data_IF_351329001461
#
_entry.id   IF_351329001461
#
_cell.length_a   1.000
_cell.length_b   1.000
_cell.length_c   1.000
_cell.angle_alpha   90.00
_cell.angle_beta   90.00
_cell.angle_gamma   90.00
#
_symmetry.space_group_name_H-M   'P 1'
#
loop_
_entity.id
_entity.type
_entity.pdbx_description
1 polymer ?
#
# COMPACT_ATOMS: atom_id res chain seq x y z
N UNK A 1 -6.56 4.54 6.67
CA UNK A 1 -5.48 3.79 5.83
C UNK A 1 -5.79 1.91 6.01
N UNK A 2 -6.14 1.20 4.79
CA UNK A 2 -6.18 0.37 5.39
C UNK A 2 -8.27 -0.30 5.29
N UNK A 3 -9.40 0.38 4.62
CA UNK A 3 -10.54 0.12 4.78
C UNK A 3 -11.02 -1.03 4.87
N UNK A 4 -11.23 -1.92 5.80
CA UNK A 4 -11.66 -3.08 5.99
C UNK A 4 -13.10 -3.29 5.07
N UNK A 5 -13.51 -3.05 3.87
CA UNK A 5 -14.71 -2.98 3.50
C UNK A 5 -15.05 -3.41 2.19
N UNK A 6 -16.14 -4.58 1.98
CA UNK A 6 -16.34 -5.81 0.51
C UNK A 6 -16.03 -4.97 -0.93
N UNK A 7 -16.65 -3.23 -0.82
CA UNK A 7 -16.54 -2.42 -1.81
C UNK A 7 -14.86 -1.93 -2.12
N UNK A 8 -14.30 -1.86 -1.37
CA UNK A 8 -13.11 -1.11 -1.27
C UNK A 8 -12.10 -2.47 -2.06
N UNK A 9 -12.59 -3.56 -1.30
CA UNK A 9 -11.88 -4.58 -1.57
C UNK A 9 -11.73 -5.39 -3.09
N UNK A 10 -13.63 -4.66 -3.52
CA UNK A 10 -13.86 -5.08 -5.51
C UNK A 10 -12.94 -4.20 -6.07
N UNK A 11 -12.87 -2.64 -5.53
CA UNK A 11 -12.30 -1.97 -6.52
C UNK A 11 -10.71 -2.66 -6.63
N UNK A 12 -9.86 -2.65 -5.76
CA UNK A 12 -8.73 -2.93 -5.41
C UNK A 12 -8.61 -3.59 -6.82
N UNK A 13 -9.45 -5.10 -6.60
CA UNK A 13 -9.61 -6.36 -7.66
C UNK A 13 -9.61 -6.00 -8.86
N UNK A 14 -10.65 -5.32 -9.59
CA UNK A 14 -10.93 -4.41 -10.68
C UNK A 14 -9.42 -3.62 -11.06
N UNK A 15 -8.72 -2.91 -10.28
CA UNK A 15 -8.06 -1.71 -10.56
C UNK A 15 -7.09 -2.80 -11.23
N UNK A 16 -6.40 -3.78 -10.44
CA UNK A 16 -5.41 -4.30 -10.11
C UNK A 16 -5.40 -5.10 -11.93
N UNK A 17 -6.57 -6.22 -11.30
CA UNK A 17 -6.81 -6.67 -12.56
C UNK A 17 -6.78 -6.67 -14.03
N UNK A 18 -7.10 -5.21 -14.23
CA UNK A 18 -7.42 -4.31 -15.47
C UNK A 18 -6.14 -4.07 -15.75
N UNK A 19 -4.85 -3.61 -15.59
CA UNK A 19 -3.42 -3.40 -15.64
C UNK A 19 -2.92 -4.36 -16.38
N UNK A 20 -2.09 -4.32 -17.63
CA UNK A 20 -1.81 -4.72 -18.87
C UNK A 20 -0.43 -5.57 -18.47
N UNK A 21 -0.07 -4.80 -17.30
CA UNK A 21 1.63 -5.11 -16.34
C UNK A 21 1.05 -5.93 -15.29
N UNK A 22 1.42 -7.37 -15.33
CA UNK A 22 1.24 -7.93 -13.62
C UNK A 22 2.81 -8.70 -13.11
N UNK A 23 3.20 -7.69 -12.40
CA UNK A 23 4.58 -8.04 -11.95
C UNK A 23 5.03 -9.40 -11.21
N UNK A 24 5.80 -10.02 -10.96
CA UNK A 24 6.35 -11.24 -10.38
C UNK A 24 5.89 -11.09 -9.12
N UNK A 25 7.00 -10.23 -8.53
CA UNK A 25 6.86 -9.69 -7.03
C UNK A 25 6.32 -8.46 -6.94
N UNK A 26 6.00 -8.27 -5.80
CA UNK A 26 5.98 -7.14 -5.26
C UNK A 26 5.47 -6.41 -3.97
N UNK A 27 6.37 -5.35 -3.58
CA UNK A 27 6.21 -5.24 -1.84
C UNK A 27 5.01 -4.42 -1.77
N UNK A 28 4.13 -4.24 -0.65
CA UNK A 28 3.27 -3.18 0.04
C UNK A 28 3.47 -3.03 1.28
N UNK A 29 3.39 -2.06 1.66
CA UNK A 29 3.24 -1.06 2.85
C UNK A 29 1.94 -1.95 3.35
N UNK A 30 2.28 -2.26 4.59
CA UNK A 30 0.64 -3.32 5.08
C UNK A 30 0.60 -2.80 6.39
N UNK A 31 -1.02 -2.79 6.79
CA UNK A 31 -1.69 -2.27 7.92
C UNK A 31 -3.06 -2.89 8.21
N UNK A 32 -4.00 -3.00 7.65
CA UNK A 32 -4.80 -4.00 8.03
C UNK A 32 -5.15 -5.14 6.97
N UNK A 33 -3.84 -5.44 5.84
CA UNK A 33 -3.43 -6.31 4.91
C UNK A 33 -4.91 -6.43 3.89
N UNK A 34 -5.78 -5.23 3.88
CA UNK A 34 -6.98 -5.62 3.11
C UNK A 34 -6.27 -5.22 1.49
N UNK A 35 -5.52 -4.12 0.89
CA UNK A 35 -4.85 -3.94 0.11
C UNK A 35 -4.12 -5.24 -0.51
N UNK A 36 -3.18 -6.35 -0.10
CA UNK A 36 -2.00 -6.98 0.11
C UNK A 36 -3.10 -7.93 -0.22
N UNK A 37 -4.20 -8.54 0.58
CA UNK A 37 -5.18 -9.60 -0.12
C UNK A 37 -6.05 -9.27 -1.35
N UNK A 38 -6.20 -8.40 -1.52
CA UNK A 38 -6.98 -7.78 -3.06
C UNK A 38 -6.16 -8.01 -4.13
N UNK A 39 -4.80 -7.73 -3.84
CA UNK A 39 -3.96 -7.87 -4.80
C UNK A 39 -3.23 -9.35 -4.98
N UNK A 40 -3.25 -10.24 -4.13
CA UNK A 40 -3.37 -11.92 -4.08
C UNK A 40 -4.23 -12.21 -4.77
N UNK A 41 -5.83 -11.55 -4.70
CA UNK A 41 -6.70 -12.23 -5.39
C UNK A 41 -6.75 -11.89 -7.14
N UNK A 42 -6.28 -10.63 -7.58
CA UNK A 42 -5.91 -10.27 -9.19
C UNK A 42 -5.14 -10.95 -9.18
N UNK A 43 -3.75 -10.96 -8.79
CA UNK A 43 -2.32 -11.33 -9.28
C UNK A 43 -2.16 -12.70 -8.58
N UNK A 44 -2.76 -14.21 -8.60
CA UNK A 44 -2.74 -15.32 -8.06
C UNK A 44 -1.02 -15.83 -8.13
N UNK A 45 -0.27 -15.58 -9.19
CA UNK A 45 1.14 -16.15 -9.48
C UNK A 45 2.41 -15.22 -9.14
N UNK A 46 1.52 -13.66 -8.39
CA UNK A 46 2.72 -12.96 -8.14
C UNK A 46 3.00 -13.13 -6.33
N UNK A 47 4.47 -13.27 -6.40
CA UNK A 47 5.15 -13.00 -5.07
C UNK A 47 4.74 -11.70 -3.81
N UNK A 48 4.26 -12.05 -3.14
CA UNK A 48 4.27 -10.93 -2.63
C UNK A 48 4.81 -10.48 -1.05
N UNK A 49 5.42 -9.12 -0.87
CA UNK A 49 5.57 -8.73 0.68
C UNK A 49 5.06 -8.01 1.12
N UNK A 50 4.66 -8.19 2.14
CA UNK A 50 3.98 -7.60 3.03
C UNK A 50 5.14 -7.11 4.22
N UNK A 51 4.88 -5.64 4.31
CA UNK A 51 5.49 -5.06 5.23
C UNK A 51 5.14 -4.22 6.19
N UNK A 52 5.05 -5.05 7.87
CA UNK A 52 4.34 -4.14 8.44
C UNK A 52 5.41 -2.38 8.95
N UNK A 53 4.55 -1.41 8.62
CA UNK A 53 5.27 -0.03 9.14
C UNK A 53 4.51 0.58 9.71
N UNK A 54 3.27 -0.17 10.44
CA UNK A 54 2.05 0.51 11.65
C UNK A 54 2.28 -0.24 12.71
N UNK A 55 1.97 -1.67 12.69
CA UNK A 55 1.53 -2.12 13.91
C UNK A 55 1.83 -3.68 13.29
N UNK A 56 2.42 -4.97 13.85
CA UNK A 56 2.30 -6.02 13.69
C UNK A 56 0.73 -6.38 13.26
N UNK A 57 1.20 -7.56 12.10
CA UNK A 57 -0.24 -7.95 11.93
C UNK A 57 -0.59 -9.10 12.21
N UNK A 58 -2.40 -9.25 12.30
CA UNK A 58 -2.87 -10.09 12.66
C UNK A 58 -2.89 -11.38 11.83
N UNK A 59 -3.25 -12.53 12.51
CA UNK A 59 -3.25 -14.04 11.22
C UNK A 59 -3.91 -13.39 10.60
N UNK A 60 -3.95 -13.88 9.34
CA UNK A 60 -4.90 -13.86 7.93
C UNK A 60 -4.75 -12.89 7.64
N UNK A 61 -4.32 -11.55 8.05
CA UNK A 61 -4.51 -10.18 7.93
C UNK A 61 -3.46 -9.91 6.33
N UNK A 62 -2.49 -10.51 6.31
CA UNK A 62 -1.69 -10.73 5.34
C UNK A 62 -1.42 -11.72 4.05
N UNK A 63 -2.51 -12.57 4.24
CA UNK A 63 -2.76 -13.84 3.06
C UNK A 63 -1.69 -14.65 3.33
N UNK A 64 -1.06 -14.89 1.91
CA UNK A 64 0.11 -15.61 1.49
C UNK A 64 1.32 -15.17 1.33
N UNK A 65 1.20 -13.74 1.70
CA UNK A 65 2.16 -12.57 1.38
C UNK A 65 3.31 -13.17 2.51
N UNK A 66 4.89 -13.05 2.05
CA UNK A 66 5.86 -12.84 2.83
C UNK A 66 5.72 -11.56 4.14
N UNK A 67 6.24 -11.67 5.07
CA UNK A 67 6.49 -10.62 6.18
C UNK A 67 7.97 -10.20 6.39
N UNK A 68 7.87 -9.08 6.67
CA UNK A 68 8.73 -8.20 7.27
C UNK A 68 7.86 -6.84 7.77
N UNK A 69 8.66 -6.90 9.21
CA UNK A 69 8.45 -5.91 10.04
C UNK A 69 9.30 -4.39 9.82
N UNK A 70 9.18 -3.32 9.89
CA UNK A 70 10.24 -2.53 9.87
C UNK A 70 10.57 -2.49 11.55
N UNK A 71 12.08 -2.00 11.36
CA UNK A 71 12.74 -1.90 13.23
C UNK A 71 11.84 -0.31 12.95
N UNK A 72 11.50 0.62 12.42
CA UNK A 72 11.31 2.07 13.16
C UNK A 72 9.94 1.70 13.47
N UNK A 73 9.82 2.66 14.49
CA UNK A 73 8.12 2.96 15.43
C UNK A 73 7.30 3.69 14.16
N UNK A 74 6.34 3.50 14.27
CA UNK A 74 5.14 3.91 13.14
C UNK A 74 5.21 5.27 12.87
N UNK A 75 5.49 6.34 13.97
CA UNK A 75 5.79 7.70 14.18
C UNK A 75 6.84 8.17 13.56
N UNK A 76 7.87 7.42 13.36
CA UNK A 76 9.18 7.85 12.99
C UNK A 76 9.11 7.62 11.62
N UNK A 77 9.94 9.26 10.50
CA UNK A 77 10.30 8.72 9.79
C UNK A 77 11.76 7.86 9.52
N UNK A 78 11.40 7.91 7.90
CA UNK A 78 12.91 6.71 7.75
C UNK A 78 13.64 7.84 6.91
N UNK A 79 14.68 8.11 6.87
CA UNK A 79 16.20 8.94 6.33
C UNK A 79 16.14 8.88 4.49
N UNK A 80 15.40 7.39 4.28
CA UNK A 80 15.43 6.85 2.76
C UNK A 80 15.07 8.03 1.63
N UNK A 81 15.32 8.49 1.00
CA UNK A 81 15.10 9.77 -0.02
C UNK A 81 13.78 8.78 -0.82
N UNK A 82 12.87 8.75 -1.39
CA UNK A 82 12.06 8.54 -2.21
C UNK A 82 11.85 9.21 -3.75
N UNK A 83 11.89 8.16 -4.57
CA UNK A 83 11.96 9.09 -6.02
C UNK A 83 10.58 9.50 -6.38
N UNK A 84 10.02 9.48 -5.97
CA UNK A 84 8.09 10.11 -6.18
C UNK A 84 7.91 10.16 -4.85
N UNK A 85 6.70 11.21 -4.63
CA UNK A 85 5.64 11.64 -3.61
C UNK A 85 5.17 10.35 -2.32
N UNK A 86 5.65 10.42 -1.43
CA UNK A 86 5.73 8.95 -0.54
C UNK A 86 5.38 9.46 1.31
N UNK A 87 4.45 8.81 1.83
CA UNK A 87 4.62 9.44 3.36
C UNK A 87 6.12 8.72 3.99
N UNK A 88 6.81 9.38 4.60
CA UNK A 88 8.00 8.69 4.96
C UNK A 88 8.15 7.88 6.31
N UNK A 89 6.96 7.74 6.71
CA UNK A 89 6.44 7.12 7.94
C UNK A 89 5.52 6.13 7.37
N UNK A 90 5.35 5.52 6.07
CA UNK A 90 4.47 4.90 6.01
C UNK A 90 5.32 3.63 4.69
N UNK A 91 4.87 4.53 3.37
CA UNK A 91 5.45 3.78 1.98
C UNK A 91 6.70 3.90 1.66
N UNK A 92 7.17 5.10 2.20
CA UNK A 92 9.10 4.71 2.36
C UNK A 92 9.30 3.76 2.81
N UNK A 93 9.17 3.37 4.11
CA UNK A 93 9.89 2.06 4.77
C UNK A 93 9.74 0.67 3.62
N UNK A 94 8.43 0.85 3.37
CA UNK A 94 8.48 -0.24 2.51
C UNK A 94 9.39 -0.16 1.19
N UNK A 95 9.28 0.60 0.49
CA UNK A 95 9.99 1.24 -0.48
C UNK A 95 11.40 0.47 -0.21
N UNK A 96 11.84 1.53 0.60
CA UNK A 96 13.58 1.07 1.17
C UNK A 96 13.68 -0.26 1.34
N UNK A 97 12.70 -1.37 1.66
CA UNK A 97 12.93 -2.47 1.87
C UNK A 97 12.82 -3.51 0.63
N UNK A 98 12.18 -2.83 -0.45
CA UNK A 98 11.81 -3.83 -1.73
C UNK A 98 13.17 -3.01 -2.84
N UNK A 99 13.74 -2.07 -2.90
CA UNK A 99 14.95 -1.79 -3.39
C UNK A 99 15.91 -2.75 -2.92
N UNK A 100 16.45 -3.15 -1.50
CA UNK A 100 17.43 -3.52 -0.52
C UNK A 100 17.30 -4.79 -1.04
N UNK A 101 16.07 -5.25 -1.24
CA UNK A 101 15.50 -6.93 -1.89
C UNK A 101 15.88 -7.21 -2.97
N UNK A 102 15.90 -6.53 -3.83
CA UNK A 102 15.47 -6.94 -5.71
C UNK A 102 13.99 -6.89 -5.89
N UNK A 103 12.68 -6.62 -5.17
CA UNK A 103 11.51 -6.86 -5.39
C UNK A 103 11.01 -5.98 -6.66
N UNK A 104 10.12 -6.44 -7.84
CA UNK A 104 10.21 -6.32 -9.17
C UNK A 104 9.34 -4.79 -9.45
N UNK A 105 8.55 -4.61 -8.40
CA UNK A 105 7.18 -3.84 -8.47
C UNK A 105 6.81 -2.95 -6.44
N UNK A 106 6.46 -1.96 -6.66
CA UNK A 106 6.18 -1.78 -5.55
C UNK A 106 4.74 -0.48 -5.62
N UNK A 107 4.03 -0.95 -4.44
CA UNK A 107 2.57 -0.63 -4.95
C UNK A 107 2.58 0.71 -3.70
N UNK A 108 2.54 1.99 -4.21
CA UNK A 108 2.65 3.34 -3.38
C UNK A 108 1.37 3.70 -2.69
N UNK A 109 0.61 3.21 -1.75
CA UNK A 109 -0.59 3.81 -1.37
C UNK A 109 -0.85 5.36 -1.18
N UNK A 110 0.13 6.02 -0.82
CA UNK A 110 -0.10 7.70 0.04
C UNK A 110 0.90 8.21 0.12
N UNK A 111 0.68 9.93 -0.55
CA UNK A 111 1.41 11.17 -0.70
C UNK A 111 0.90 11.56 0.24
N UNK A 112 1.76 12.42 0.70
CA UNK A 112 0.98 14.16 0.78
C UNK A 112 0.56 14.94 -0.46
N UNK A 113 -0.96 14.92 0.06
CA UNK A 113 -1.72 15.67 -1.07
C UNK A 113 -0.80 16.91 -1.51
N UNK A 114 -1.20 17.15 -2.75
CA UNK A 114 -0.53 18.97 -3.44
C UNK A 114 -1.27 19.42 -3.21
N UNK A 115 -1.35 20.02 -2.21
CA UNK A 115 -1.82 21.23 -0.84
C UNK A 115 -2.57 22.61 -1.89
N UNK A 116 -2.18 22.78 -3.21
CA UNK A 116 -2.10 23.71 -4.32
C UNK A 116 -3.27 23.11 -5.46
N UNK A 117 -3.07 21.88 -5.65
CA UNK A 117 -4.70 21.70 -6.67
C UNK A 117 -5.90 22.00 -5.81
N UNK A 118 -6.46 22.49 -6.01
CA UNK A 118 -7.69 23.05 -5.38
C UNK A 118 -9.08 21.61 -5.92
N UNK A 119 -8.96 21.37 -7.36
CA UNK A 119 -9.58 20.11 -8.08
C UNK A 119 -9.58 18.99 -6.75
N UNK A 120 -8.60 18.12 -6.28
CA UNK A 120 -8.09 17.05 -5.39
C UNK A 120 -8.21 17.76 -4.48
N UNK A 121 -8.74 18.44 -3.79
CA UNK A 121 -8.75 18.57 -2.28
C UNK A 121 -10.33 18.72 -2.60
N UNK A 122 -11.26 19.48 -3.36
CA UNK A 122 -12.70 19.16 -3.83
C UNK A 122 -12.46 18.13 -3.84
N UNK A 123 -12.07 16.68 -4.52
CA UNK A 123 -12.78 15.51 -4.80
C UNK A 123 -12.39 14.45 -3.48
N UNK A 124 -11.68 15.30 -2.77
CA UNK A 124 -11.33 14.72 -1.65
C UNK A 124 -12.44 14.46 -0.66
N UNK A 125 -13.12 16.20 -0.70
CA UNK A 125 -14.33 16.20 0.16
C UNK A 125 -15.22 16.33 -0.26
N UNK A 126 -15.72 15.99 -1.48
CA UNK A 126 -16.86 15.18 -2.51
C UNK A 126 -16.89 14.09 -1.53
N UNK A 127 -15.52 13.21 -1.73
CA UNK A 127 -15.83 11.58 -1.70
C UNK A 127 -16.24 11.47 0.09
N UNK A 128 -15.78 12.34 0.85
CA UNK A 128 -16.16 11.93 2.74
C UNK A 128 -17.20 12.17 2.79
N UNK A 129 -18.20 13.37 2.16
CA UNK A 129 -19.66 13.43 1.74
C UNK A 129 -20.42 12.19 1.64
N UNK A 130 -19.84 11.57 1.24
CA UNK A 130 -20.65 10.24 0.31
C UNK A 130 -20.74 9.16 1.42
N UNK A 131 -19.41 8.70 2.53
CA UNK A 131 -19.49 7.88 3.41
C UNK A 131 -19.97 8.08 4.68
N UNK A 132 -20.72 9.29 4.81
CA UNK A 132 -21.27 9.17 6.04
C UNK A 132 -23.24 8.91 6.06
#
# INVERSE_FOLDING_TARGET
LGANHEAVTAALIRTAYAMSYKPKSVAVATSTGVLIRSLQIAWPNTTFYSIAVARNLQEGEKGAAKFWSSPLPFLKDTKYEMPFPSYQNYDAKAFEYAVNNNVEAFWNVASKPLLKDKSILKAINSYRDWGE
#
